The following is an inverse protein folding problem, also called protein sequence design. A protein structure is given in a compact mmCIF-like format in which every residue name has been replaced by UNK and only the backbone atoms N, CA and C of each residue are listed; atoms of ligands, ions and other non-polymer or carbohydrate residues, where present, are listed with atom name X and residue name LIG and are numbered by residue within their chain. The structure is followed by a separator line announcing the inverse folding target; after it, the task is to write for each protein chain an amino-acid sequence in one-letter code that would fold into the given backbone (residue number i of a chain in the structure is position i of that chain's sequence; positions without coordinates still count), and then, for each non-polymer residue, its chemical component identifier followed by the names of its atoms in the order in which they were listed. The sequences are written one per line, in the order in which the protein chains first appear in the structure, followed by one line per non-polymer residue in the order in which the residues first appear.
data_IF_858432003449
#
_entry.id   IF_858432003449
#
_cell.length_a   1.000
_cell.length_b   1.000
_cell.length_c   1.000
_cell.angle_alpha   90.00
_cell.angle_beta   90.00
_cell.angle_gamma   90.00
#
_symmetry.space_group_name_H-M   'P 1'
#
loop_
_entity.id
_entity.type
_entity.pdbx_description
1 polymer ?
#
# COMPACT_ATOMS: atom_id res chain seq x y z
N UNK A 1 20.32 -39.86 -1.28
CA UNK A 1 19.45 -38.65 0.30
C UNK A 1 19.36 -39.98 1.53
N UNK A 2 20.35 -40.47 2.05
CA UNK A 2 19.85 -41.70 2.87
C UNK A 2 20.79 -41.44 4.27
N UNK A 3 21.69 -40.75 4.22
CA UNK A 3 22.78 -40.76 5.12
C UNK A 3 23.21 -39.28 5.35
N UNK A 4 22.54 -38.17 5.14
CA UNK A 4 22.49 -36.83 5.83
C UNK A 4 22.16 -36.27 6.70
N UNK A 5 22.50 -35.60 7.97
CA UNK A 5 21.72 -35.22 8.48
C UNK A 5 21.51 -33.67 8.44
N UNK A 6 21.09 -32.25 8.30
CA UNK A 6 21.18 -31.34 8.49
C UNK A 6 21.82 -30.93 9.93
N UNK A 7 22.66 -30.65 9.79
CA UNK A 7 23.03 -29.88 11.37
C UNK A 7 22.81 -29.14 12.28
N UNK A 8 22.26 -28.92 13.25
CA UNK A 8 21.49 -28.06 14.21
C UNK A 8 21.69 -26.88 14.32
N UNK A 9 20.82 -25.93 14.20
CA UNK A 9 21.19 -24.41 14.73
C UNK A 9 21.60 -23.56 13.43
N UNK A 10 21.43 -24.28 12.44
CA UNK A 10 21.96 -23.30 10.92
C UNK A 10 20.74 -22.18 10.88
N UNK A 11 21.50 -21.07 10.93
CA UNK A 11 20.66 -19.95 10.29
C UNK A 11 20.04 -19.80 9.00
N UNK A 12 18.53 -19.75 8.87
CA UNK A 12 18.40 -19.99 7.34
C UNK A 12 18.81 -18.16 6.54
N UNK A 13 19.32 -18.40 5.63
CA UNK A 13 19.42 -16.96 4.94
C UNK A 13 19.15 -16.43 3.28
N UNK A 14 17.56 -17.26 3.54
CA UNK A 14 17.03 -17.78 2.02
C UNK A 14 15.72 -16.37 2.16
N UNK A 15 15.03 -15.91 1.72
CA UNK A 15 13.78 -15.29 1.57
C UNK A 15 12.94 -16.49 2.11
N UNK A 16 12.18 -15.93 3.18
CA UNK A 16 10.87 -17.20 3.11
C UNK A 16 10.13 -17.21 2.60
N UNK A 17 9.44 -18.23 1.85
CA UNK A 17 7.90 -17.95 1.21
C UNK A 17 6.57 -17.21 2.13
N UNK A 18 5.78 -17.04 1.43
CA UNK A 18 4.59 -15.96 1.77
C UNK A 18 4.27 -16.41 3.00
N UNK A 19 3.85 -17.84 3.19
CA UNK A 19 3.15 -18.91 3.95
C UNK A 19 4.30 -18.39 5.09
N UNK A 20 5.50 -18.64 4.68
CA UNK A 20 6.35 -18.96 6.00
C UNK A 20 6.42 -17.74 6.62
N UNK A 21 6.60 -16.61 5.94
CA UNK A 21 6.56 -15.19 6.34
C UNK A 21 5.69 -14.70 7.30
N UNK A 22 4.19 -15.16 6.65
CA UNK A 22 2.99 -15.12 7.95
C UNK A 22 3.23 -16.40 9.09
N UNK A 23 3.46 -17.15 9.19
CA UNK A 23 3.72 -17.48 10.54
C UNK A 23 4.87 -17.59 11.38
N UNK A 24 5.69 -17.07 10.57
CA UNK A 24 6.63 -16.14 11.37
C UNK A 24 6.75 -15.14 11.74
N UNK A 25 5.73 -14.72 11.53
CA UNK A 25 5.12 -12.83 11.70
C UNK A 25 4.41 -13.13 13.11
N UNK A 26 3.54 -14.14 12.51
CA UNK A 26 2.31 -14.48 13.84
C UNK A 26 3.04 -15.48 15.16
N UNK A 27 4.27 -16.22 14.94
CA UNK A 27 5.28 -16.73 15.92
C UNK A 27 5.92 -15.78 16.61
N UNK A 28 7.08 -14.73 15.62
CA UNK A 28 7.01 -13.69 16.52
C UNK A 28 6.81 -12.61 17.18
N UNK A 29 5.41 -12.20 17.07
CA UNK A 29 4.32 -11.69 17.42
C UNK A 29 4.06 -11.78 19.18
N UNK A 30 4.67 -11.25 20.15
CA UNK A 30 4.10 -11.38 20.99
C UNK A 30 3.10 -10.28 21.86
N UNK A 31 2.34 -10.26 22.59
CA UNK A 31 1.14 -9.10 23.34
C UNK A 31 2.69 -8.35 24.39
N UNK A 32 2.17 -7.25 24.92
CA UNK A 32 3.15 -6.93 25.13
C UNK A 32 2.90 -7.14 26.77
N UNK A 33 2.38 -7.44 27.22
CA UNK A 33 2.20 -8.94 28.83
C UNK A 33 2.93 -9.62 28.74
N UNK A 34 2.95 -10.25 27.44
CA UNK A 34 3.70 -11.73 27.28
C UNK A 34 4.89 -11.38 27.10
N UNK A 35 5.63 -10.54 26.14
CA UNK A 35 6.49 -9.90 26.08
C UNK A 35 7.26 -9.42 27.16
N UNK A 36 6.77 -9.02 28.36
CA UNK A 36 7.14 -8.57 29.65
C UNK A 36 7.63 -9.63 30.46
N UNK A 37 6.42 -10.25 30.47
CA UNK A 37 6.98 -12.05 31.68
C UNK A 37 8.12 -12.95 30.68
N UNK A 38 7.98 -13.20 29.31
CA UNK A 38 9.17 -12.93 28.98
C UNK A 38 10.58 -12.78 29.05
N UNK A 39 10.55 -11.01 28.83
CA UNK A 39 11.74 -10.72 29.06
C UNK A 39 12.16 -11.09 30.53
N UNK A 40 11.44 -10.75 31.43
CA UNK A 40 11.64 -10.82 32.97
C UNK A 40 12.15 -12.22 33.11
N UNK A 41 11.60 -13.53 32.63
CA UNK A 41 12.02 -14.74 32.36
C UNK A 41 13.46 -15.17 32.28
N UNK A 42 13.95 -14.66 30.89
CA UNK A 42 15.03 -14.45 30.24
C UNK A 42 16.16 -13.62 31.03
N UNK A 43 15.87 -12.85 31.44
CA UNK A 43 16.85 -11.60 32.57
C UNK A 43 17.10 -12.75 33.78
N UNK A 44 16.45 -13.71 34.12
CA UNK A 44 16.92 -14.18 35.52
C UNK A 44 17.98 -15.29 35.34
N UNK A 45 18.32 -15.32 33.78
CA UNK A 45 19.36 -16.47 33.26
C UNK A 45 20.80 -15.51 33.71
N UNK A 46 20.64 -14.03 33.45
CA UNK A 46 21.94 -13.51 33.57
C UNK A 46 22.90 -13.61 35.25
N UNK A 47 22.20 -13.88 36.21
CA UNK A 47 22.83 -14.26 37.30
C UNK A 47 23.74 -15.30 37.27
N UNK A 48 22.94 -16.02 36.17
CA UNK A 48 23.76 -17.46 36.80
C UNK A 48 25.16 -17.54 35.24
N UNK A 49 25.31 -16.36 34.82
CA UNK A 49 26.74 -16.11 34.00
C UNK A 49 27.62 -15.74 34.49
N UNK A 50 28.87 -16.85 34.19
CA UNK A 50 30.03 -16.82 35.09
C UNK A 50 30.91 -15.44 34.31
N UNK A 51 30.59 -14.77 33.06
CA UNK A 51 31.15 -13.87 32.47
C UNK A 51 30.95 -12.23 33.38
N UNK A 52 29.76 -12.09 33.77
CA UNK A 52 28.70 -11.50 34.70
C UNK A 52 29.26 -11.63 35.96
N UNK A 53 29.21 -12.41 36.49
CA UNK A 53 29.58 -12.62 38.06
C UNK A 53 31.51 -12.35 38.23
N UNK A 54 32.09 -12.64 36.96
CA UNK A 54 33.76 -12.32 37.26
C UNK A 54 34.03 -10.99 37.19
N UNK A 55 32.97 -10.15 36.21
CA UNK A 55 33.41 -8.73 35.88
C UNK A 55 32.71 -7.82 37.20
N UNK A 56 32.09 -8.47 38.16
CA UNK A 56 31.57 -7.49 39.28
C UNK A 56 29.92 -7.10 38.77
N UNK A 57 29.77 -7.25 37.68
CA UNK A 57 27.80 -6.79 37.09
C UNK A 57 27.42 -7.46 37.97
N UNK A 58 26.09 -6.54 37.75
CA UNK A 58 24.47 -7.20 38.82
C UNK A 58 23.56 -6.56 38.06
N UNK A 59 22.59 -7.51 37.20
CA UNK A 59 21.52 -7.02 36.02
C UNK A 59 20.41 -7.20 37.04
N UNK A 60 19.44 -6.29 37.19
CA UNK A 60 18.18 -6.23 37.97
C UNK A 60 17.25 -7.07 36.81
N UNK A 61 16.31 -7.91 37.73
CA UNK A 61 15.59 -8.62 37.21
C UNK A 61 14.05 -8.30 37.05
N UNK A 62 13.70 -6.59 37.32
CA UNK A 62 12.68 -5.65 37.42
C UNK A 62 13.06 -4.89 36.02
N UNK A 63 11.99 -4.42 35.51
CA UNK A 63 12.16 -3.45 33.97
C UNK A 63 12.14 -2.01 35.37
N UNK A 64 12.88 -1.03 34.57
CA UNK A 64 12.95 0.17 34.87
C UNK A 64 11.41 0.80 34.67
N UNK A 65 11.12 1.52 35.70
CA UNK A 65 10.06 2.45 35.76
C UNK A 65 10.55 3.93 35.66
N UNK A 66 9.40 4.53 34.12
CA UNK A 66 10.31 5.33 33.45
C UNK A 66 8.55 6.64 33.51
N UNK A 67 9.25 8.05 33.99
CA UNK A 67 7.83 8.71 33.98
C UNK A 67 7.65 9.37 32.38
N UNK A 68 6.58 8.87 31.93
CA UNK A 68 5.94 9.38 30.68
C UNK A 68 4.86 9.87 30.78
N UNK A 69 4.52 11.06 29.94
CA UNK A 69 3.94 12.01 29.75
C UNK A 69 2.82 11.70 28.36
N UNK A 70 1.55 11.63 28.45
CA UNK A 70 0.75 10.89 27.76
C UNK A 70 0.26 12.58 27.05
N UNK A 71 1.23 12.76 25.51
CA UNK A 71 0.60 14.20 24.89
C UNK A 71 -1.11 14.13 24.11
N UNK A 72 -1.56 15.14 24.63
CA UNK A 72 -3.72 15.39 24.00
C UNK A 72 -3.17 14.85 22.16
N UNK A 73 -4.03 13.84 22.01
CA UNK A 73 -3.55 13.71 20.21
C UNK A 73 -4.20 15.15 19.92
N UNK A 74 -3.59 15.45 18.16
CA UNK A 74 -4.14 16.44 17.54
C UNK A 74 -5.59 16.19 17.09
N UNK A 75 -6.46 17.48 16.86
CA UNK A 75 -7.36 17.29 15.78
C UNK A 75 -6.86 17.36 14.70
N UNK A 76 -8.25 16.34 13.72
CA UNK A 76 -8.10 16.37 12.50
C UNK A 76 -8.89 17.43 11.37
N UNK A 77 -8.68 17.98 10.81
CA UNK A 77 -9.29 19.12 9.88
C UNK A 77 -10.19 18.62 8.95
N UNK A 78 -11.52 18.32 8.40
CA UNK A 78 -11.87 18.06 7.57
C UNK A 78 -12.48 19.31 6.79
N UNK A 79 -13.34 19.20 5.57
CA UNK A 79 -14.11 20.35 4.84
C UNK A 79 -15.48 20.37 5.85
N UNK A 80 -15.75 20.87 6.45
CA UNK A 80 -16.54 21.28 7.56
C UNK A 80 -16.57 22.20 8.81
N UNK A 81 -17.55 21.96 9.63
CA UNK A 81 -17.80 23.34 10.75
C UNK A 81 -16.64 22.92 12.32
N UNK A 82 -16.62 21.54 11.80
CA UNK A 82 -15.91 20.71 13.12
C UNK A 82 -14.72 19.55 12.57
N UNK A 83 -13.98 20.02 13.67
CA UNK A 83 -12.89 19.16 13.33
C UNK A 83 -13.29 18.10 14.23
N UNK A 84 -12.41 16.60 14.08
CA UNK A 84 -12.62 15.79 14.41
C UNK A 84 -11.31 15.12 15.50
N UNK A 85 -11.67 14.48 17.00
CA UNK A 85 -10.46 14.64 17.69
C UNK A 85 -10.44 12.66 17.02
N UNK A 86 -9.16 12.75 17.36
CA UNK A 86 -8.26 11.21 16.93
C UNK A 86 -8.45 10.20 18.58
N UNK A 87 -8.78 9.27 18.59
CA UNK A 87 -8.56 8.44 19.43
C UNK A 87 -7.99 7.10 19.05
N UNK A 88 -7.21 7.22 20.35
CA UNK A 88 -6.21 6.09 20.30
C UNK A 88 -5.25 5.51 19.24
N UNK A 89 -4.92 7.15 18.74
CA UNK A 89 -3.88 7.39 17.24
C UNK A 89 -4.87 6.95 15.99
N UNK A 90 -6.23 6.20 16.24
CA UNK A 90 -7.08 6.73 15.14
C UNK A 90 -8.00 7.58 14.87
N UNK A 91 -8.76 7.41 13.46
CA UNK A 91 -9.22 7.85 12.96
C UNK A 91 -9.93 7.34 11.22
N UNK A 92 -10.95 7.99 11.02
CA UNK A 92 -11.53 7.76 9.44
C UNK A 92 -12.04 8.76 8.86
N UNK A 93 -12.19 8.77 7.45
CA UNK A 93 -13.20 9.19 6.44
C UNK A 93 -14.19 9.18 6.35
N UNK A 94 -14.56 8.49 6.83
CA UNK A 94 -16.22 8.23 6.85
C UNK A 94 -17.14 9.24 7.00
N UNK A 95 -18.04 9.64 6.44
CA UNK A 95 -18.85 10.91 6.61
C UNK A 95 -18.22 12.44 6.08
N UNK A 96 -16.78 12.22 6.10
CA UNK A 96 -16.06 13.43 5.96
C UNK A 96 -15.80 13.89 4.46
N UNK A 97 -15.30 14.92 4.07
CA UNK A 97 -15.18 15.81 2.58
C UNK A 97 -13.76 16.28 3.18
N UNK A 98 -12.89 15.91 1.66
CA UNK A 98 -11.45 16.32 1.71
C UNK A 98 -11.62 17.98 1.83
N UNK A 99 -10.36 18.29 2.84
CA UNK A 99 -10.31 19.74 3.19
C UNK A 99 -9.86 20.97 1.60
N UNK A 100 -9.31 19.91 0.59
CA UNK A 100 -8.82 20.73 -0.93
C UNK A 100 -9.29 19.37 -1.64
N UNK A 101 -9.92 19.28 -3.23
CA UNK A 101 -10.28 18.57 -4.17
C UNK A 101 -10.25 18.99 -5.19
N UNK A 102 -9.34 18.40 -6.16
CA UNK A 102 -8.94 18.93 -7.49
C UNK A 102 -10.10 19.00 -8.27
N UNK A 103 -10.23 19.85 -8.93
CA UNK A 103 -11.97 19.86 -9.52
C UNK A 103 -11.45 19.71 -11.41
N UNK A 104 -12.19 19.01 -12.18
CA UNK A 104 -12.15 18.46 -13.44
C UNK A 104 -11.04 17.25 -13.62
N UNK A 105 -11.11 16.53 -12.61
CA UNK A 105 -10.42 15.15 -13.02
C UNK A 105 -10.77 14.32 -13.81
N UNK A 106 -9.83 14.18 -15.14
CA UNK A 106 -10.25 13.06 -15.68
C UNK A 106 -9.53 11.97 -15.75
N UNK A 107 -9.91 10.87 -16.21
CA UNK A 107 -9.26 9.57 -15.76
C UNK A 107 -9.33 8.25 -16.74
N UNK A 108 -8.31 6.96 -16.66
CA UNK A 108 -8.64 5.93 -17.40
C UNK A 108 -8.49 4.89 -16.88
N UNK A 109 -8.84 3.43 -17.56
CA UNK A 109 -9.00 2.14 -16.84
C UNK A 109 -8.12 0.94 -17.67
N UNK A 110 -7.37 0.64 -17.25
CA UNK A 110 -6.53 -0.30 -17.59
C UNK A 110 -6.81 -1.79 -17.30
N UNK A 111 -7.30 -2.60 -17.74
CA UNK A 111 -7.02 -4.16 -16.95
C UNK A 111 -5.86 -5.18 -17.53
N UNK A 112 -5.02 -5.24 -16.85
CA UNK A 112 -3.94 -6.31 -17.18
C UNK A 112 -4.10 -7.92 -16.44
N UNK A 113 -5.46 -8.17 -15.87
CA UNK A 113 -5.82 -9.26 -15.40
C UNK A 113 -7.60 -9.64 -16.00
N UNK A 114 -7.21 -9.68 -17.54
CA UNK A 114 -8.00 -10.34 -18.45
C UNK A 114 -8.94 -11.49 -17.97
N UNK A 115 -8.07 -12.44 -17.85
CA UNK A 115 -8.26 -14.35 -16.90
C UNK A 115 -8.79 -13.32 -15.34
N UNK A 116 -8.89 -12.95 -14.81
CA UNK A 116 -9.33 -12.48 -13.47
C UNK A 116 -10.48 -11.98 -13.35
N UNK A 117 -10.05 -10.33 -13.88
CA UNK A 117 -11.62 -9.37 -13.98
C UNK A 117 -12.34 -9.32 -15.59
N UNK A 118 -13.66 -9.54 -15.63
CA UNK A 118 -14.27 -9.44 -16.51
C UNK A 118 -14.99 -7.79 -16.61
N UNK A 119 -15.15 -7.73 -18.03
CA UNK A 119 -15.66 -6.26 -17.94
C UNK A 119 -16.67 -5.77 -16.97
N UNK A 120 -17.33 -6.63 -16.87
CA UNK A 120 -18.30 -6.24 -16.20
C UNK A 120 -18.29 -6.13 -14.78
N UNK A 121 -17.69 -6.58 -14.00
CA UNK A 121 -16.88 -6.29 -12.97
C UNK A 121 -16.36 -5.06 -12.78
N UNK A 122 -15.43 -5.20 -14.05
CA UNK A 122 -14.71 -3.48 -13.79
C UNK A 122 -15.59 -2.34 -13.97
N UNK A 123 -16.81 -2.42 -14.66
CA UNK A 123 -17.30 -1.62 -14.60
C UNK A 123 -18.08 -0.49 -13.25
N UNK A 124 -18.48 -2.05 -12.25
CA UNK A 124 -18.76 -1.94 -10.80
C UNK A 124 -18.07 -1.79 -9.87
N UNK A 125 -16.71 -1.90 -9.97
CA UNK A 125 -15.74 -1.23 -9.40
C UNK A 125 -15.32 0.06 -9.78
N UNK A 126 -15.39 0.43 -11.14
CA UNK A 126 -15.54 2.24 -11.27
C UNK A 126 -16.57 2.75 -10.68
N UNK A 127 -17.59 2.21 -11.14
CA UNK A 127 -18.84 2.81 -10.26
C UNK A 127 -18.81 2.89 -8.89
N UNK A 128 -18.31 1.83 -8.15
CA UNK A 128 -18.01 1.54 -6.66
C UNK A 128 -17.00 2.86 -6.21
N UNK A 129 -15.71 3.01 -7.02
CA UNK A 129 -14.47 3.92 -6.79
C UNK A 129 -15.13 5.37 -6.98
N UNK A 130 -16.06 5.56 -7.90
CA UNK A 130 -16.76 7.15 -8.00
C UNK A 130 -17.29 7.43 -6.97
N UNK A 131 -18.86 6.37 -6.28
CA UNK A 131 -19.19 6.98 -5.34
C UNK A 131 -18.44 7.42 -4.05
N UNK A 132 -17.40 6.44 -3.96
CA UNK A 132 -16.54 6.66 -3.06
C UNK A 132 -15.58 8.25 -2.87
N UNK A 133 -15.10 8.17 -4.06
CA UNK A 133 -14.92 9.74 -4.25
C UNK A 133 -15.31 10.67 -4.12
N UNK A 134 -16.92 10.35 -4.86
CA UNK A 134 -17.94 11.86 -4.39
C UNK A 134 -17.68 11.74 -3.32
N UNK A 135 -18.77 10.67 -2.05
CA UNK A 135 -18.94 11.12 -0.99
C UNK A 135 -17.63 12.07 -0.17
N UNK A 136 -16.06 12.05 -0.21
CA UNK A 136 -15.08 12.42 0.05
C UNK A 136 -15.56 14.11 -0.65
N UNK A 137 -16.12 14.14 -1.61
CA UNK A 137 -16.03 15.54 -2.00
C UNK A 137 -15.41 15.29 -3.09
N UNK A 138 -14.81 14.12 -4.13
CA UNK A 138 -13.90 14.31 -5.34
C UNK A 138 -14.78 14.28 -6.39
N UNK A 139 -15.35 15.31 -7.25
CA UNK A 139 -16.07 15.47 -8.44
C UNK A 139 -15.40 14.04 -9.71
N UNK A 140 -15.33 12.77 -9.30
CA UNK A 140 -15.01 12.04 -10.54
C UNK A 140 -15.83 11.50 -11.83
N UNK A 141 -15.66 11.91 -13.14
CA UNK A 141 -16.35 11.50 -13.81
C UNK A 141 -16.13 10.31 -14.52
N UNK A 142 -16.78 9.93 -15.84
CA UNK A 142 -17.10 8.81 -16.25
C UNK A 142 -15.47 8.88 -16.61
N UNK A 143 -14.91 7.30 -16.75
CA UNK A 143 -13.53 7.20 -17.19
C UNK A 143 -13.44 7.20 -18.58
N UNK A 144 -12.50 8.46 -19.25
CA UNK A 144 -12.41 8.41 -20.40
C UNK A 144 -12.51 7.37 -21.68
N UNK A 145 -11.60 6.05 -21.13
CA UNK A 145 -11.47 5.22 -21.93
C UNK A 145 -11.15 4.10 -20.91
N UNK A 146 -11.62 2.86 -21.22
CA UNK A 146 -11.31 1.18 -20.51
C UNK A 146 -10.74 0.70 -21.51
N UNK A 147 -9.64 -0.21 -21.41
CA UNK A 147 -9.14 -1.39 -22.26
C UNK A 147 -8.61 -2.12 -20.97
N UNK A 148 -9.27 -3.28 -22.00
CA UNK A 148 -8.46 -4.61 -21.15
C UNK A 148 -7.24 -5.04 -22.10
N UNK A 149 -6.11 -5.83 -21.73
CA UNK A 149 -4.76 -6.08 -22.33
C UNK A 149 -4.85 -7.52 -22.15
N UNK A 150 -4.57 -8.12 -23.21
CA UNK A 150 -3.96 -9.26 -23.52
C UNK A 150 -2.95 -9.41 -22.88
N UNK A 151 -2.60 -10.33 -21.88
CA UNK A 151 -1.00 -10.44 -21.39
C UNK A 151 -0.01 -10.71 -22.07
N UNK A 152 -0.17 -11.17 -23.39
CA UNK A 152 0.65 -11.70 -24.69
C UNK A 152 1.36 -9.97 -25.11
N UNK A 153 0.86 -9.22 -25.18
CA UNK A 153 0.66 -7.95 -25.85
C UNK A 153 1.97 -6.76 -25.00
N UNK A 154 2.91 -6.02 -25.95
CA UNK A 154 3.81 -5.32 -25.61
C UNK A 154 2.85 -4.25 -24.62
N UNK A 155 2.81 -4.08 -23.54
CA UNK A 155 2.89 -3.16 -22.60
C UNK A 155 2.96 -1.67 -22.78
N UNK A 156 3.77 -0.91 -23.29
CA UNK A 156 4.35 -0.52 -23.78
C UNK A 156 3.61 0.59 -25.09
N UNK A 157 3.41 -0.17 -26.29
CA UNK A 157 2.27 0.18 -27.05
C UNK A 157 1.47 0.31 -26.83
N UNK A 158 0.69 -0.53 -25.80
CA UNK A 158 -0.73 -0.37 -25.43
C UNK A 158 -0.65 0.85 -24.66
N UNK A 159 0.24 1.35 -23.65
CA UNK A 159 -0.18 2.18 -23.00
C UNK A 159 -0.08 3.83 -24.43
N UNK A 160 0.58 3.62 -25.19
CA UNK A 160 0.65 4.72 -26.20
C UNK A 160 -0.11 5.08 -26.70
N UNK A 161 -1.22 3.40 -27.48
CA UNK A 161 -2.31 3.29 -28.05
C UNK A 161 -3.55 3.95 -27.30
N UNK A 162 -3.04 3.95 -25.89
CA UNK A 162 -3.82 3.91 -24.95
C UNK A 162 -4.12 5.80 -24.92
N UNK A 163 -2.79 6.83 -24.19
CA UNK A 163 -3.01 8.22 -24.65
C UNK A 163 -3.51 8.06 -25.93
N UNK A 164 -3.39 7.48 -27.07
CA UNK A 164 -3.76 7.96 -28.28
C UNK A 164 -5.49 8.15 -28.55
N UNK A 165 -6.22 6.77 -28.10
CA UNK A 165 -7.55 7.22 -27.76
C UNK A 165 -7.93 8.03 -27.11
N UNK A 166 -7.42 8.20 -25.69
CA UNK A 166 -7.75 9.55 -24.49
C UNK A 166 -7.60 10.52 -25.05
N UNK A 167 -6.79 10.97 -25.82
CA UNK A 167 -6.42 12.27 -26.95
C UNK A 167 -7.71 12.66 -27.74
N UNK A 168 -7.72 11.05 -28.78
CA UNK A 168 -8.97 11.37 -29.93
C UNK A 168 -10.20 12.34 -28.80
N UNK A 169 -10.92 11.22 -27.30
CA UNK A 169 -12.26 11.40 -27.26
C UNK A 169 -12.10 12.36 -26.35
N UNK A 170 -10.81 13.38 -26.08
CA UNK A 170 -10.89 14.48 -25.21
C UNK A 170 -10.84 15.76 -26.35
N UNK A 171 -10.93 15.33 -27.76
CA UNK A 171 -11.46 16.49 -29.11
C UNK A 171 -10.45 17.59 -29.25
N UNK A 172 -9.87 17.85 -28.75
CA UNK A 172 -8.91 19.12 -28.72
C UNK A 172 -7.27 18.96 -27.97
N UNK A 173 -6.62 19.50 -28.78
CA UNK A 173 -5.18 19.87 -28.25
C UNK A 173 -4.83 20.11 -27.07
N UNK A 174 -5.98 21.36 -27.42
CA UNK A 174 -5.46 22.44 -25.99
C UNK A 174 -5.96 21.96 -24.90
N UNK A 175 -6.67 20.85 -25.14
CA UNK A 175 -7.75 20.68 -23.67
C UNK A 175 -6.78 19.46 -23.09
N UNK A 176 -5.97 18.40 -24.36
CA UNK A 176 -5.16 17.65 -23.91
C UNK A 176 -3.43 18.03 -22.63
N UNK A 177 -3.50 18.92 -23.40
CA UNK A 177 -2.11 19.31 -23.02
C UNK A 177 -2.52 20.38 -21.58
N UNK A 178 -3.70 20.70 -21.33
CA UNK A 178 -4.11 21.44 -19.98
C UNK A 178 -4.56 20.36 -19.35
N UNK A 179 -5.07 19.34 -19.47
CA UNK A 179 -5.10 18.35 -18.91
C UNK A 179 -3.61 17.57 -18.34
N UNK A 180 -2.46 17.33 -18.98
CA UNK A 180 -1.55 16.57 -18.24
C UNK A 180 -0.71 17.65 -18.05
N UNK A 181 -0.96 18.84 -18.03
CA UNK A 181 -0.07 19.85 -17.69
C UNK A 181 -0.46 20.24 -15.85
N UNK A 182 -1.65 20.26 -15.78
CA UNK A 182 -2.53 20.48 -14.44
C UNK A 182 -2.10 19.16 -14.02
N UNK A 183 -1.77 17.84 -14.43
CA UNK A 183 -1.98 16.95 -13.64
C UNK A 183 -3.26 16.54 -13.30
N UNK A 184 -4.25 16.84 -14.18
CA UNK A 184 -5.65 16.42 -13.79
C UNK A 184 -6.02 15.16 -14.53
N UNK A 185 -5.07 14.52 -14.76
CA UNK A 185 -5.44 12.86 -15.44
C UNK A 185 -4.72 11.96 -14.66
N UNK A 186 -5.12 10.55 -14.22
CA UNK A 186 -4.63 9.43 -14.25
C UNK A 186 -4.95 8.29 -14.78
N UNK A 187 -4.36 6.67 -14.33
CA UNK A 187 -4.53 5.97 -15.30
C UNK A 187 -4.75 4.73 -14.08
N UNK A 188 -6.42 4.12 -13.86
CA UNK A 188 -6.50 3.29 -12.73
C UNK A 188 -6.20 1.60 -13.80
N UNK A 189 -5.17 0.75 -12.81
CA UNK A 189 -4.65 -0.39 -13.13
C UNK A 189 -5.08 -1.27 -12.53
N UNK A 190 -5.66 -2.62 -13.22
CA UNK A 190 -6.07 -3.76 -12.11
C UNK A 190 -4.42 -4.96 -12.70
N UNK A 191 -3.85 -5.52 -11.48
CA UNK A 191 -3.04 -6.24 -11.84
C UNK A 191 -3.31 -7.74 -11.16
N UNK A 192 -2.56 -8.57 -11.66
CA UNK A 192 -2.52 -9.59 -10.29
C UNK A 192 -1.29 -9.15 -9.60
N UNK A 193 -1.73 -9.80 -8.50
CA UNK A 193 -0.74 -10.33 -7.09
C UNK A 193 0.64 -10.47 -7.71
N UNK A 194 0.97 -11.74 -8.70
CA UNK A 194 2.66 -11.77 -8.84
C UNK A 194 3.20 -10.75 -9.74
N UNK A 195 2.38 -9.80 -10.41
CA UNK A 195 2.63 -8.75 -11.40
C UNK A 195 3.65 -8.00 -11.34
N UNK A 196 4.59 -8.65 -11.10
CA UNK A 196 5.93 -7.48 -10.90
C UNK A 196 6.25 -6.43 -12.16
N UNK A 197 6.68 -7.34 -13.32
CA UNK A 197 7.21 -6.92 -14.48
C UNK A 197 6.12 -5.73 -14.88
N UNK A 198 4.61 -6.18 -15.29
CA UNK A 198 3.56 -5.02 -15.80
C UNK A 198 3.85 -3.94 -14.73
N UNK A 199 3.92 -4.22 -13.71
CA UNK A 199 3.84 -3.16 -12.95
C UNK A 199 5.54 -1.91 -12.71
N UNK A 200 6.81 -2.65 -13.38
CA UNK A 200 7.33 -2.21 -13.43
C UNK A 200 7.39 -1.14 -14.84
N UNK A 201 7.18 -1.84 -15.50
CA UNK A 201 6.53 -0.99 -17.11
C UNK A 201 5.43 0.01 -16.88
N UNK A 202 4.37 -0.30 -16.12
CA UNK A 202 3.77 0.70 -15.82
C UNK A 202 4.32 2.00 -15.30
N UNK A 203 5.14 1.73 -14.20
CA UNK A 203 5.61 2.94 -13.18
C UNK A 203 6.38 4.16 -13.94
N UNK A 204 7.60 3.00 -15.08
CA UNK A 204 8.46 3.37 -15.72
C UNK A 204 7.76 4.12 -16.85
N UNK A 205 7.10 3.83 -17.85
CA UNK A 205 6.18 4.49 -18.73
C UNK A 205 5.76 5.95 -17.96
N UNK A 206 4.98 6.35 -16.83
CA UNK A 206 4.06 6.63 -16.18
C UNK A 206 5.44 7.70 -15.69
N UNK A 207 6.10 7.46 -14.67
CA UNK A 207 7.20 8.06 -14.03
C UNK A 207 8.22 9.19 -14.65
N UNK A 208 8.83 8.21 -16.01
CA UNK A 208 10.11 8.62 -16.63
C UNK A 208 9.28 9.01 -17.99
N UNK A 209 8.60 8.21 -19.02
CA UNK A 209 8.35 8.86 -20.66
C UNK A 209 7.72 9.74 -20.40
N UNK A 210 6.55 9.78 -19.82
CA UNK A 210 5.82 10.52 -20.07
C UNK A 210 5.21 11.72 -19.36
N UNK A 211 5.96 11.98 -18.23
CA UNK A 211 6.51 13.51 -17.65
C UNK A 211 5.86 13.10 -16.67
N UNK A 212 5.49 12.32 -15.56
CA UNK A 212 4.97 11.99 -14.58
C UNK A 212 3.02 11.87 -14.47
N UNK A 213 2.70 11.09 -15.34
CA UNK A 213 1.50 10.41 -15.47
C UNK A 213 1.05 9.72 -14.18
N UNK A 214 0.45 10.19 -13.08
CA UNK A 214 0.06 9.42 -11.94
C UNK A 214 -1.08 8.44 -12.52
N UNK A 215 -0.51 7.02 -12.03
CA UNK A 215 -0.87 6.17 -11.67
C UNK A 215 -1.54 4.82 -10.76
N UNK A 216 -2.86 4.91 -10.54
CA UNK A 216 -3.31 3.74 -9.21
C UNK A 216 -3.10 2.59 -9.47
N UNK A 217 -2.26 1.50 -9.00
CA UNK A 217 -2.27 0.34 -9.19
C UNK A 217 -3.36 -0.23 -7.92
N UNK A 218 -4.34 -1.36 -8.69
CA UNK A 218 -5.26 -2.03 -7.64
C UNK A 218 -4.81 -3.39 -8.27
N UNK A 219 -4.14 -4.29 -6.64
CA UNK A 219 -4.03 -5.96 -7.05
C UNK A 219 -5.18 -6.46 -6.79
N UNK A 220 -5.43 -7.71 -7.28
CA UNK A 220 -6.60 -8.83 -6.97
C UNK A 220 -6.34 -9.37 -6.64
N UNK A 221 -6.82 -10.13 -5.49
CA UNK A 221 -6.40 -11.04 -4.51
C UNK A 221 -6.94 -12.22 -4.72
#
# INVERSE_FOLDING_TARGET
MELCIIEPNQLFKKALPEVATREMVRFSTLGPEEKMVEIQRVSGYYQASESLVSAGMQVSRQPMDVDATQMQPPLIEFRGPSPMPVRDGKWNVVGKKLCRTTEGCHWGVINLAPTKLHSQQIQQHCMAFQKCATDLGVALGIPIHMQQVDPQSDLLEVLDKFMFVVKQKIGSEESYQEMLGKRKFFILCFLEEEASRPRATLKFWGDTQTGKLPTLVLYLN
#
